data_IF_210997033875
#
_entry.id   IF_210997033875
#
_cell.length_a   1.000
_cell.length_b   1.000
_cell.length_c   1.000
_cell.angle_alpha   90.00
_cell.angle_beta   90.00
_cell.angle_gamma   90.00
#
_symmetry.space_group_name_H-M   'P 1'
#
loop_
_entity.id
_entity.type
_entity.pdbx_description
1 polymer ?
#
# COMPACT_ATOMS: atom_id res chain seq x y z
N UNK A 1 -6.33 -32.90 11.98
CA UNK A 1 -7.12 -32.10 10.92
C UNK A 1 -7.93 -32.69 10.86
N UNK A 2 -9.55 -31.99 10.61
CA UNK A 2 -10.96 -32.39 9.81
C UNK A 2 -10.90 -32.05 8.84
N UNK A 3 -11.91 -32.72 8.28
CA UNK A 3 -11.92 -32.59 6.51
C UNK A 3 -12.85 -31.18 6.42
N UNK A 4 -13.56 -30.71 7.43
CA UNK A 4 -14.80 -29.80 7.24
C UNK A 4 -13.66 -28.61 7.50
N UNK A 5 -12.74 -28.57 8.13
CA UNK A 5 -11.55 -27.36 8.34
C UNK A 5 -11.14 -27.11 7.47
N UNK A 6 -10.29 -28.22 6.63
CA UNK A 6 -9.86 -27.83 5.35
C UNK A 6 -10.17 -27.52 4.37
N UNK A 7 -11.74 -27.83 4.23
CA UNK A 7 -12.45 -27.71 2.96
C UNK A 7 -12.95 -26.16 3.19
N UNK A 8 -13.57 -25.84 4.50
CA UNK A 8 -13.80 -24.49 4.75
C UNK A 8 -12.47 -23.42 4.32
N UNK A 9 -11.28 -23.82 4.57
CA UNK A 9 -9.81 -22.91 4.24
C UNK A 9 -9.21 -23.31 2.84
N UNK A 10 -9.37 -23.95 2.01
CA UNK A 10 -8.89 -24.63 1.00
C UNK A 10 -8.49 -23.02 0.03
N UNK A 11 -9.48 -22.22 -0.19
CA UNK A 11 -9.26 -21.15 -0.31
C UNK A 11 -7.96 -20.00 -0.40
N UNK A 12 -8.03 -20.04 1.02
CA UNK A 12 -7.44 -19.53 2.12
C UNK A 12 -5.69 -19.81 1.66
N UNK A 13 -5.50 -21.26 1.78
CA UNK A 13 -4.39 -22.16 1.90
C UNK A 13 -4.03 -22.05 0.12
N UNK A 14 -5.09 -21.73 -0.84
CA UNK A 14 -4.48 -21.57 -2.28
C UNK A 14 -3.54 -20.20 -2.54
N UNK A 15 -4.42 -19.07 -1.95
CA UNK A 15 -3.58 -17.85 -1.76
C UNK A 15 -3.29 -17.80 -0.48
N UNK A 16 -2.40 -18.23 -0.35
CA UNK A 16 -1.31 -18.16 0.46
C UNK A 16 -1.50 -17.81 2.13
N UNK A 17 -3.23 -17.00 2.63
CA UNK A 17 -2.98 -16.24 3.84
C UNK A 17 -2.78 -17.60 5.20
N UNK A 18 -3.00 -19.00 5.05
CA UNK A 18 -2.45 -19.62 6.11
C UNK A 18 -0.63 -19.52 6.91
N UNK A 19 -0.82 -19.92 8.27
CA UNK A 19 0.27 -19.34 8.41
C UNK A 19 1.24 -20.75 8.28
N UNK A 20 2.25 -20.60 8.19
CA UNK A 20 3.44 -21.61 8.02
C UNK A 20 3.37 -23.14 8.63
N UNK A 21 2.55 -22.69 9.55
CA UNK A 21 2.23 -24.39 10.52
C UNK A 21 0.76 -25.09 10.05
N UNK A 22 0.23 -23.94 10.02
CA UNK A 22 -1.11 -24.54 9.33
C UNK A 22 -0.83 -24.99 7.96
N UNK A 23 -0.30 -24.38 6.67
CA UNK A 23 0.31 -24.60 5.32
C UNK A 23 0.53 -26.55 5.37
N UNK A 24 1.49 -26.52 6.49
CA UNK A 24 2.13 -27.90 6.77
C UNK A 24 1.07 -28.82 7.36
N UNK A 25 0.25 -28.51 7.79
CA UNK A 25 -0.90 -29.15 8.42
C UNK A 25 -2.15 -29.50 7.72
N UNK A 26 -2.06 -28.62 6.53
CA UNK A 26 -3.13 -28.80 5.34
C UNK A 26 -1.95 -29.77 4.44
N UNK A 27 -1.00 -29.99 4.28
CA UNK A 27 -0.10 -30.76 3.18
C UNK A 27 -0.13 -32.17 3.61
N UNK A 28 0.25 -32.03 4.87
CA UNK A 28 0.08 -33.64 5.48
C UNK A 28 -1.43 -34.49 5.53
N UNK A 29 -2.44 -33.30 5.41
CA UNK A 29 -4.08 -33.60 5.54
C UNK A 29 -4.44 -34.30 3.35
N UNK A 30 -3.70 -32.93 2.99
CA UNK A 30 -3.92 -33.48 1.53
C UNK A 30 -3.48 -34.75 0.78
N UNK A 31 -1.97 -35.03 1.53
CA UNK A 31 -1.30 -36.11 1.41
C UNK A 31 -2.15 -37.71 1.64
N UNK A 32 -3.01 -37.74 2.42
CA UNK A 32 -3.54 -38.64 2.93
C UNK A 32 -5.33 -39.09 2.50
N UNK A 33 -5.74 -37.56 2.27
CA UNK A 33 -7.05 -37.68 2.58
C UNK A 33 -7.62 -36.79 0.51
N UNK A 34 -8.09 -38.29 0.15
CA UNK A 34 -8.74 -37.97 -1.43
C UNK A 34 -9.58 -37.28 -2.11
N UNK A 35 -10.72 -36.95 -0.43
CA UNK A 35 -11.99 -36.12 -0.91
C UNK A 35 -11.47 -34.35 -0.88
N UNK A 36 -10.44 -33.99 0.30
CA UNK A 36 -9.86 -32.77 -0.07
C UNK A 36 -8.61 -32.63 -0.74
N UNK A 37 -7.92 -33.81 -1.12
CA UNK A 37 -7.44 -33.35 -2.23
C UNK A 37 -7.63 -33.49 -3.88
N UNK A 38 -8.59 -34.20 -3.84
CA UNK A 38 -10.05 -33.59 -5.18
C UNK A 38 -10.66 -32.31 -5.14
N UNK A 39 -10.97 -31.90 -3.91
CA UNK A 39 -11.86 -30.68 -4.09
C UNK A 39 -10.50 -29.37 -3.92
N UNK A 40 -8.90 -29.88 -3.44
CA UNK A 40 -8.66 -28.71 -3.88
C UNK A 40 -7.90 -28.95 -5.48
N UNK A 41 -7.97 -29.73 -6.00
CA UNK A 41 -7.69 -29.81 -7.51
C UNK A 41 -8.87 -29.08 -8.29
N UNK A 42 -9.66 -28.99 -7.85
CA UNK A 42 -11.22 -28.44 -8.41
C UNK A 42 -10.95 -26.95 -8.71
N UNK A 43 -10.34 -26.25 -7.35
CA UNK A 43 -10.43 -25.45 -7.15
C UNK A 43 -9.23 -24.45 -7.76
N UNK A 44 -7.85 -25.41 -8.43
CA UNK A 44 -7.32 -25.09 -8.29
C UNK A 44 -7.14 -24.74 -10.60
N UNK A 45 -8.27 -26.19 -11.00
CA UNK A 45 -9.17 -25.86 -12.06
C UNK A 45 -9.66 -24.09 -12.14
N UNK A 46 -10.74 -24.18 -11.37
CA UNK A 46 -11.22 -22.87 -11.44
C UNK A 46 -10.67 -21.47 -11.82
N UNK A 47 -9.17 -21.25 -10.41
CA UNK A 47 -8.13 -20.29 -10.69
C UNK A 47 -7.63 -20.11 -11.83
N UNK A 48 -7.31 -21.20 -12.39
CA UNK A 48 -6.54 -21.17 -13.44
C UNK A 48 -7.49 -20.98 -14.63
N UNK A 49 -8.54 -21.20 -14.94
CA UNK A 49 -9.39 -20.84 -16.15
C UNK A 49 -9.85 -19.16 -15.58
N UNK A 50 -9.72 -18.69 -15.02
CA UNK A 50 -10.11 -17.19 -14.05
C UNK A 50 -8.91 -16.60 -14.87
N UNK A 51 -7.66 -16.74 -14.74
CA UNK A 51 -6.34 -16.25 -14.81
C UNK A 51 -6.58 -16.19 -16.49
N UNK A 52 -7.10 -17.25 -17.17
CA UNK A 52 -7.14 -17.05 -18.79
C UNK A 52 -7.78 -15.76 -19.52
N UNK A 53 -8.77 -15.66 -18.54
CA UNK A 53 -9.60 -14.09 -19.10
C UNK A 53 -9.17 -13.03 -19.41
N UNK A 54 -9.54 -12.93 -20.48
CA UNK A 54 -8.95 -11.58 -21.67
C UNK A 54 -8.95 -10.42 -20.08
N UNK A 55 -7.75 -9.82 -20.31
CA UNK A 55 -7.33 -8.74 -19.52
C UNK A 55 -7.49 -7.57 -19.89
N UNK A 56 -8.71 -7.04 -19.43
CA UNK A 56 -9.25 -5.68 -19.63
C UNK A 56 -7.90 -4.62 -19.68
N UNK A 57 -7.13 -4.39 -21.20
CA UNK A 57 -6.41 -3.42 -20.98
C UNK A 57 -6.78 -1.71 -19.67
N UNK A 58 -6.24 -1.51 -19.50
CA UNK A 58 -7.20 -0.19 -18.94
C UNK A 58 -6.60 1.02 -20.10
N UNK A 59 -7.76 2.28 -20.50
CA UNK A 59 -7.61 2.96 -21.35
C UNK A 59 -6.56 3.91 -21.65
N UNK A 60 -5.59 4.09 -20.45
CA UNK A 60 -4.38 4.21 -20.34
C UNK A 60 -3.43 3.44 -20.09
N UNK A 61 -2.33 3.25 -21.06
CA UNK A 61 -1.10 2.12 -20.59
C UNK A 61 -0.85 2.59 -19.00
N UNK A 62 -0.87 1.86 -17.82
CA UNK A 62 -1.32 1.52 -16.46
C UNK A 62 0.68 2.12 -16.11
N UNK A 63 1.15 1.77 -16.76
CA UNK A 63 2.78 2.09 -17.03
C UNK A 63 3.00 3.96 -17.02
N UNK A 64 2.45 4.51 -17.68
CA UNK A 64 2.75 5.69 -18.48
C UNK A 64 2.44 6.31 -16.71
N UNK A 65 0.98 6.74 -16.45
CA UNK A 65 0.09 6.59 -14.99
C UNK A 65 1.18 6.76 -13.61
N UNK A 66 1.55 5.18 -13.55
CA UNK A 66 2.50 4.66 -12.60
C UNK A 66 3.80 5.49 -12.43
N UNK A 67 4.22 6.11 -13.94
CA UNK A 67 6.10 6.31 -13.77
C UNK A 67 5.47 7.73 -13.76
N UNK A 68 4.49 8.43 -14.03
CA UNK A 68 3.92 9.83 -13.78
C UNK A 68 4.10 10.09 -12.49
N UNK A 69 3.39 9.68 -11.40
CA UNK A 69 3.14 9.25 -10.37
C UNK A 69 4.67 8.81 -9.35
N UNK A 70 5.57 8.35 -9.73
CA UNK A 70 6.89 8.26 -9.36
C UNK A 70 7.64 9.36 -9.43
N UNK A 71 7.35 9.88 -10.40
CA UNK A 71 8.02 11.48 -11.03
C UNK A 71 7.76 12.30 -9.92
N UNK A 72 6.27 12.28 -9.76
CA UNK A 72 5.75 13.44 -9.08
C UNK A 72 6.15 13.51 -7.78
N UNK A 73 5.92 12.06 -7.21
CA UNK A 73 6.91 12.10 -5.51
C UNK A 73 7.88 12.18 -5.61
N UNK A 74 9.01 12.10 -6.62
CA UNK A 74 10.09 12.08 -6.62
C UNK A 74 10.62 13.90 -6.52
N UNK A 75 9.78 14.52 -6.84
CA UNK A 75 10.18 15.82 -8.07
C UNK A 75 9.97 16.36 -6.00
N UNK A 76 8.41 16.02 -5.33
CA UNK A 76 7.97 16.98 -4.13
C UNK A 76 9.34 16.27 -3.21
N UNK A 77 9.63 15.41 -3.09
CA UNK A 77 10.49 15.27 -2.07
C UNK A 77 12.30 15.63 -2.27
N UNK A 78 12.05 15.74 -3.93
CA UNK A 78 14.00 17.07 -3.92
C UNK A 78 13.45 18.74 -3.66
N UNK A 79 12.21 18.64 -2.96
CA UNK A 79 12.05 20.47 -2.61
C UNK A 79 13.14 20.91 -1.86
N UNK A 80 14.01 21.66 -2.33
CA UNK A 80 15.43 21.98 -2.40
C UNK A 80 15.15 23.01 -0.64
N UNK A 81 16.06 21.98 0.30
CA UNK A 81 16.31 22.58 1.53
C UNK A 81 17.14 24.10 1.89
N UNK A 82 17.19 24.75 0.34
CA UNK A 82 18.24 25.54 0.79
C UNK A 82 17.82 26.96 0.60
N UNK A 83 16.32 27.23 0.98
CA UNK A 83 15.88 28.24 1.65
C UNK A 83 16.34 28.43 3.30
N UNK A 84 16.41 27.61 4.23
CA UNK A 84 16.66 27.59 5.95
C UNK A 84 18.69 28.21 5.74
N UNK A 85 19.48 27.70 4.64
CA UNK A 85 20.74 28.58 5.35
C UNK A 85 20.85 29.79 4.53
N UNK A 86 20.30 30.15 3.44
CA UNK A 86 20.69 31.72 2.95
C UNK A 86 20.12 32.54 4.25
N UNK A 87 18.73 32.41 4.38
CA UNK A 87 17.95 33.32 5.76
C UNK A 87 19.30 33.12 6.63
N UNK A 88 19.70 31.96 6.96
CA UNK A 88 20.42 32.25 8.50
C UNK A 88 21.88 32.99 8.50
N UNK A 89 22.32 32.88 7.38
CA UNK A 89 23.32 33.75 6.85
C UNK A 89 23.47 35.23 6.88
N UNK A 90 22.12 35.33 5.98
CA UNK A 90 21.42 37.55 6.01
C UNK A 90 21.44 37.91 7.64
N UNK A 91 20.65 36.65 8.23
CA UNK A 91 20.73 37.24 10.14
C UNK A 91 22.19 37.65 10.55
N UNK A 92 23.48 37.10 10.48
CA UNK A 92 25.01 37.38 10.54
C UNK A 92 25.37 38.46 10.52
N UNK A 93 24.75 38.64 9.08
CA UNK A 93 25.37 39.88 8.03
C UNK A 93 25.24 41.41 8.46
N UNK A 94 24.11 41.17 8.54
CA UNK A 94 23.27 42.27 9.77
C UNK A 94 24.19 43.09 10.64
N UNK A 95 23.76 41.68 11.98
CA UNK A 95 24.82 42.03 12.89
C UNK A 95 26.30 42.22 12.96
N UNK A 96 26.71 41.84 12.01
CA UNK A 96 28.11 42.52 11.75
C UNK A 96 27.94 43.64 11.04
N UNK A 97 27.54 43.91 10.29
CA UNK A 97 27.32 45.69 9.99
C UNK A 97 26.89 46.03 11.19
N UNK A 98 25.78 45.89 12.16
CA UNK A 98 25.84 46.57 13.37
C UNK A 98 26.84 47.15 14.15
N UNK A 99 27.66 45.60 14.17
CA UNK A 99 28.96 45.62 15.50
C UNK A 99 29.91 47.09 14.42
N UNK A 100 30.23 46.79 13.33
CA UNK A 100 31.58 47.51 12.87
C UNK A 100 30.79 48.79 12.98
N UNK A 101 29.15 49.01 12.90
CA UNK A 101 29.28 50.62 12.51
C UNK A 101 29.24 51.21 13.86
N UNK A 102 28.76 50.18 15.03
CA UNK A 102 29.20 50.74 16.56
C UNK A 102 30.35 50.65 16.81
N UNK A 103 31.53 50.46 16.47
CA UNK A 103 32.79 50.56 16.57
C UNK A 103 33.18 51.85 15.91
N UNK A 104 32.93 51.98 14.88
CA UNK A 104 33.16 53.22 14.01
C UNK A 104 32.31 54.32 14.55
N UNK A 105 31.07 54.27 15.04
CA UNK A 105 30.82 55.28 15.62
C UNK A 105 31.04 55.80 17.00
N UNK A 106 31.66 54.49 17.72
CA UNK A 106 32.16 55.25 19.07
C UNK A 106 33.51 55.78 18.84
N UNK A 107 33.18 56.83 19.29
CA UNK A 107 34.71 57.93 19.70
C UNK A 107 35.69 57.13 20.48
N UNK A 108 37.02 57.06 19.65
CA UNK A 108 38.23 56.30 20.10
C UNK A 108 38.61 57.11 21.12
N UNK A 109 37.86 57.01 22.65
CA UNK A 109 38.38 57.45 23.59
C UNK A 109 40.12 57.24 24.09
N UNK A 110 41.29 57.25 23.74
CA UNK A 110 42.36 56.90 24.59
C UNK A 110 42.44 57.02 25.70
N UNK A 111 42.98 55.94 26.42
CA UNK A 111 43.56 55.61 27.62
C UNK A 111 43.44 56.52 28.41
N UNK A 112 42.59 55.91 29.48
CA UNK A 112 42.66 56.22 31.17
C UNK A 112 43.14 55.36 31.72
N UNK A 113 44.38 55.48 32.06
CA UNK A 113 45.45 54.74 33.06
C UNK A 113 44.34 53.88 33.64
N UNK A 114 44.56 52.58 33.85
CA UNK A 114 44.51 51.36 34.76
C UNK A 114 44.51 51.69 36.50
N UNK A 115 43.37 52.12 37.03
CA UNK A 115 44.01 51.90 38.36
C UNK A 115 44.18 50.11 38.57
N UNK A 116 45.00 49.72 39.76
CA UNK A 116 44.61 48.76 40.36
C UNK A 116 43.42 49.01 41.87
N UNK A 117 42.28 48.27 41.47
CA UNK A 117 41.30 48.22 42.24
C UNK A 117 41.79 46.92 43.23
N UNK A 118 42.18 47.64 44.52
CA UNK A 118 42.70 46.67 45.55
C UNK A 118 41.30 45.44 45.85
N UNK A 119 41.33 44.45 46.47
CA UNK A 119 40.74 43.33 46.95
C UNK A 119 40.38 43.27 48.33
N UNK A 120 39.46 44.20 48.61
CA UNK A 120 39.19 44.16 49.50
C UNK A 120 37.89 43.28 50.09
N UNK A 121 37.64 42.11 50.90
CA UNK A 121 36.88 41.48 50.80
C UNK A 121 35.14 41.62 51.62
N UNK A 122 34.33 40.95 50.86
CA UNK A 122 32.98 40.94 51.53
C UNK A 122 32.36 39.68 51.24
N UNK A 123 32.95 38.46 51.55
CA UNK A 123 31.64 37.37 52.05
C UNK A 123 30.08 37.55 52.32
N UNK A 124 29.80 37.41 50.72
CA UNK A 124 27.82 37.45 51.24
C UNK A 124 27.75 36.22 50.12
N UNK A 125 27.56 35.10 50.90
CA UNK A 125 26.79 33.72 50.74
C UNK A 125 25.01 34.32 50.33
N UNK A 126 24.82 34.12 49.45
CA UNK A 126 23.68 33.65 48.82
C UNK A 126 22.98 33.38 47.86
N UNK A 127 22.63 32.04 47.96
CA UNK A 127 21.90 31.22 47.42
C UNK A 127 21.34 31.66 45.97
N UNK A 128 22.01 31.23 44.45
CA UNK A 128 21.19 30.89 43.63
C UNK A 128 19.87 29.84 43.42
N UNK A 129 18.96 30.69 43.13
CA UNK A 129 17.82 29.78 42.79
C UNK A 129 17.43 29.03 41.84
N UNK A 130 18.81 28.60 41.28
CA UNK A 130 19.05 27.68 39.75
C UNK A 130 17.95 26.07 40.41
N UNK A 131 16.95 26.72 40.45
CA UNK A 131 15.75 25.07 40.17
C UNK A 131 17.00 23.90 39.30
N UNK A 132 17.25 22.93 39.69
CA UNK A 132 17.87 21.75 39.10
C UNK A 132 17.17 21.35 38.44
N UNK A 133 16.44 21.81 36.73
CA UNK A 133 16.25 20.67 35.84
C UNK A 133 16.71 19.55 35.33
N UNK A 134 15.94 18.85 36.53
CA UNK A 134 16.06 17.86 35.85
C UNK A 134 15.72 17.31 34.51
N UNK A 135 16.61 16.64 33.72
CA UNK A 135 16.17 16.02 32.12
C UNK A 135 15.57 15.18 32.35
N UNK A 136 14.32 14.89 32.98
CA UNK A 136 13.42 13.71 32.70
C UNK A 136 13.05 13.21 31.71
N UNK A 137 13.88 12.56 30.64
CA UNK A 137 13.35 11.65 29.74
C UNK A 137 12.26 11.46 29.84
N UNK A 138 11.23 11.62 28.76
CA UNK A 138 9.84 10.47 28.95
C UNK A 138 10.23 9.08 28.81
N UNK A 139 9.54 8.23 29.14
CA UNK A 139 9.93 6.80 28.46
C UNK A 139 9.43 6.86 27.60
N UNK A 140 9.86 6.12 27.23
CA UNK A 140 9.27 5.48 25.51
C UNK A 140 8.44 4.80 25.65
N UNK A 141 7.56 5.32 25.44
CA UNK A 141 5.60 4.82 25.09
C UNK A 141 6.22 3.78 24.51
N UNK A 142 6.14 2.51 24.46
CA UNK A 142 5.95 1.26 23.97
C UNK A 142 4.91 1.30 23.74
N UNK A 143 4.35 1.55 22.12
CA UNK A 143 3.12 1.48 21.73
C UNK A 143 2.48 -0.23 21.97
N UNK A 144 1.62 -0.23 22.80
CA UNK A 144 0.66 -1.25 23.26
C UNK A 144 -0.36 -1.20 22.67
N UNK A 145 -0.95 -2.30 21.86
CA UNK A 145 -1.91 -2.47 20.96
C UNK A 145 -3.07 -2.32 21.60
N UNK A 146 -3.79 -1.19 21.26
CA UNK A 146 -4.71 -1.38 21.62
C UNK A 146 -5.89 -2.48 21.42
N UNK A 147 -6.50 -3.48 21.97
CA UNK A 147 -7.68 -3.95 21.79
C UNK A 147 -8.80 -3.64 21.31
N UNK A 148 -9.50 -3.98 19.94
CA UNK A 148 -10.64 -4.47 19.44
C UNK A 148 -12.02 -3.19 20.54
N UNK A 149 -12.75 -2.10 19.48
CA UNK A 149 -13.69 -1.93 19.82
C UNK A 149 -14.48 -1.78 18.81
N UNK A 150 -15.54 -2.89 18.45
CA UNK A 150 -16.99 -2.63 17.32
C UNK A 150 -17.45 -2.04 17.71
N UNK A 151 -17.73 -0.89 17.14
CA UNK A 151 -18.75 -0.08 16.86
C UNK A 151 -19.69 -0.41 15.47
N UNK A 152 -20.71 -1.38 15.75
CA UNK A 152 -21.81 -1.51 15.25
C UNK A 152 -22.63 -0.52 14.61
N UNK A 153 -22.59 0.74 14.23
CA UNK A 153 -23.60 1.55 13.57
C UNK A 153 -24.16 1.29 12.48
N UNK A 154 -25.67 0.99 12.74
CA UNK A 154 -26.65 0.00 11.99
C UNK A 154 -26.73 1.23 10.70
N UNK A 155 -27.25 0.44 9.57
CA UNK A 155 -27.85 1.26 8.37
C UNK A 155 -28.68 2.40 8.64
N UNK A 156 -29.51 2.94 7.90
CA UNK A 156 -30.18 2.80 6.96
C UNK A 156 -30.38 2.38 5.24
N UNK A 157 -31.25 1.40 5.38
CA UNK A 157 -31.22 1.05 3.80
C UNK A 157 -32.37 1.79 3.50
N UNK A 158 -31.59 2.35 1.80
CA UNK A 158 -32.62 2.52 0.93
C UNK A 158 -33.14 1.64 -0.10
N UNK A 159 -34.58 1.80 -0.10
CA UNK A 159 -35.12 -0.03 -0.74
C UNK A 159 -34.85 0.49 -2.29
N UNK A 160 -34.08 -0.89 -2.26
CA UNK A 160 -34.02 -0.94 -4.24
C UNK A 160 -35.19 -1.51 -4.73
N UNK A 161 -36.03 -1.15 -5.23
CA UNK A 161 -36.78 -1.98 -6.02
C UNK A 161 -36.65 -2.70 -6.90
N UNK A 162 -36.54 -3.96 -6.68
CA UNK A 162 -36.26 -5.09 -7.45
C UNK A 162 -37.75 -5.64 -8.49
N UNK A 163 -37.16 -5.02 -9.68
CA UNK A 163 -38.12 -5.43 -10.65
C UNK A 163 -37.88 -7.10 -10.86
N UNK A 164 -38.59 -7.97 -10.67
CA UNK A 164 -38.39 -9.54 -11.06
C UNK A 164 -37.59 -9.88 -12.42
N UNK A 165 -37.02 -10.37 -12.69
CA UNK A 165 -36.45 -11.16 -13.74
C UNK A 165 -37.74 -12.78 -13.67
N UNK A 166 -37.95 -12.41 -15.25
CA UNK A 166 -38.77 -13.18 -15.82
C UNK A 166 -38.62 -15.06 -15.94
N UNK A 167 -38.95 -15.39 -15.83
CA UNK A 167 -38.48 -16.51 -15.53
C UNK A 167 -37.40 -17.05 -17.08
N UNK A 168 -36.31 -17.39 -16.75
CA UNK A 168 -35.98 -18.44 -17.99
C UNK A 168 -36.04 -19.28 -18.95
N UNK A 169 -36.79 -19.13 -20.10
CA UNK A 169 -37.23 -20.53 -21.08
C UNK A 169 -36.35 -21.15 -21.16
N UNK A 170 -36.22 -22.35 -21.95
CA UNK A 170 -35.20 -23.30 -22.12
C UNK A 170 -34.39 -22.78 -22.68
N UNK A 171 -32.99 -22.50 -22.74
CA UNK A 171 -31.98 -22.68 -23.43
C UNK A 171 -31.69 -23.33 -25.10
N UNK A 172 -32.21 -22.87 -26.36
CA UNK A 172 -31.99 -23.37 -27.22
C UNK A 172 -30.42 -24.50 -27.43
N UNK A 173 -30.95 -25.54 -28.44
CA UNK A 173 -29.61 -26.20 -28.10
C UNK A 173 -28.44 -25.48 -28.91
N UNK A 174 -27.11 -25.58 -28.44
CA UNK A 174 -25.98 -24.89 -29.52
C UNK A 174 -25.93 -25.21 -30.59
N UNK A 175 -26.06 -24.39 -31.54
CA UNK A 175 -25.73 -25.36 -33.39
C UNK A 175 -24.55 -25.69 -33.50
N UNK A 176 -24.25 -26.98 -33.30
CA UNK A 176 -23.00 -27.87 -33.73
C UNK A 176 -22.58 -26.96 -34.87
N UNK A 177 -21.44 -26.39 -34.28
CA UNK A 177 -20.01 -25.72 -35.16
C UNK A 177 -19.72 -26.89 -35.56
N UNK A 178 -19.99 -26.88 -37.16
CA UNK A 178 -19.36 -27.98 -37.97
C UNK A 178 -17.71 -27.35 -38.36
N UNK A 179 -17.05 -28.28 -38.47
CA UNK A 179 -15.65 -27.81 -38.65
C UNK A 179 -15.40 -26.99 -39.93
N UNK A 180 -15.52 -25.87 -40.66
CA UNK A 180 -15.19 -25.47 -41.90
C UNK A 180 -13.60 -26.03 -42.59
N UNK A 181 -13.54 -27.35 -43.04
CA UNK A 181 -12.66 -28.07 -43.54
C UNK A 181 -11.98 -26.56 -44.98
N UNK A 182 -11.49 -25.82 -44.75
CA UNK A 182 -11.09 -24.94 -45.98
C UNK A 182 -10.12 -25.88 -47.11
N UNK A 183 -10.31 -26.19 -47.90
CA UNK A 183 -9.66 -26.80 -49.13
C UNK A 183 -8.79 -25.59 -49.74
N UNK A 184 -7.57 -25.79 -50.35
CA UNK A 184 -7.05 -25.21 -50.62
C UNK A 184 -7.12 -24.30 -52.08
N UNK A 185 -8.12 -24.61 -52.66
CA UNK A 185 -8.80 -24.59 -54.12
C UNK A 185 -9.67 -23.47 -54.31
N UNK A 186 -10.02 -22.89 -53.20
CA UNK A 186 -10.65 -21.85 -53.11
C UNK A 186 -12.39 -21.80 -53.89
N UNK A 187 -12.74 -22.68 -53.87
CA UNK A 187 -14.30 -23.42 -54.78
C UNK A 187 -15.54 -23.65 -53.54
N UNK A 188 -16.59 -22.76 -53.06
CA UNK A 188 -17.30 -22.89 -51.68
C UNK A 188 -18.87 -24.04 -52.65
N UNK A 189 -18.22 -25.36 -52.73
CA UNK A 189 -19.30 -26.62 -53.19
C UNK A 189 -19.98 -26.51 -52.09
N UNK A 190 -21.44 -26.31 -51.80
CA UNK A 190 -22.39 -27.38 -50.93
C UNK A 190 -22.35 -28.21 -51.04
N UNK A 191 -21.37 -29.44 -50.52
CA UNK A 191 -21.68 -30.79 -50.44
C UNK A 191 -23.12 -31.37 -49.39
N UNK A 192 -24.30 -31.37 -50.38
CA UNK A 192 -25.62 -31.93 -49.66
C UNK A 192 -25.25 -33.93 -49.39
N UNK A 193 -25.49 -34.07 -48.23
CA UNK A 193 -25.49 -35.44 -48.32
C UNK A 193 -26.44 -36.09 -49.00
N UNK A 194 -26.53 -36.61 -49.92
CA UNK A 194 -27.05 -38.00 -50.46
C UNK A 194 -27.15 -38.98 -49.31
N UNK A 195 -28.16 -38.89 -48.23
CA UNK A 195 -28.67 -40.26 -47.53
C UNK A 195 -29.15 -41.23 -48.75
N UNK A 196 -28.13 -42.62 -48.98
CA UNK A 196 -28.81 -43.77 -49.00
C UNK A 196 -29.32 -44.37 -48.03
N UNK A 197 -30.46 -44.57 -48.12
CA UNK A 197 -30.92 -45.41 -47.83
C UNK A 197 -30.91 -46.74 -48.26
N UNK A 198 -30.34 -47.60 -47.53
CA UNK A 198 -29.55 -49.35 -47.99
C UNK A 198 -31.01 -49.84 -47.47
N UNK A 199 -31.83 -51.02 -47.32
CA UNK A 199 -32.84 -51.66 -46.98
C UNK A 199 -31.77 -53.37 -46.68
N UNK A 200 -32.21 -53.64 -45.96
CA UNK A 200 -32.43 -55.12 -45.34
C UNK A 200 -31.16 -55.69 -43.83
#
# INVERSE_FOLDING_TARGET
MNCRYVQSHLSAYIDMELTGIEQQRFRAHLECCLECSAEYETLLRVKHLMRHLPTVAPLRSGEEVMLQRIQEYRMAQRAPRRTLFHTRWWRYAWGAAAVALAIWLTPREENKQLRPIQSDALTTSLTSPYSKRTFSFPPLRRSESNPLVSSSNMSPHTPVILLSPEPFGPIPPNPVIMPVVENRWGTTGTLQPTFELQPR
#
